data_IF_630070462135
#
_entry.id   IF_630070462135
#
_cell.length_a   1.000
_cell.length_b   1.000
_cell.length_c   1.000
_cell.angle_alpha   90.00
_cell.angle_beta   90.00
_cell.angle_gamma   90.00
#
_symmetry.space_group_name_H-M   'P 1'
#
loop_
_entity.id
_entity.type
_entity.pdbx_description
1 polymer ?
#
# COMPACT_ATOMS: atom_id res chain seq x y z
N UNK A 1 34.92 47.53 -67.32
CA UNK A 1 33.26 47.58 -67.37
C UNK A 1 32.82 46.41 -66.63
N UNK A 2 31.65 46.70 -65.89
CA UNK A 2 31.27 45.85 -64.67
C UNK A 2 31.65 44.20 -64.18
N UNK A 3 32.19 43.66 -62.87
CA UNK A 3 32.03 42.78 -62.40
C UNK A 3 30.39 42.51 -61.97
N UNK A 4 29.59 41.57 -62.74
CA UNK A 4 28.46 40.92 -62.01
C UNK A 4 28.85 40.17 -60.80
N UNK A 5 28.41 40.79 -59.24
CA UNK A 5 28.22 39.96 -58.44
C UNK A 5 27.10 39.06 -58.40
N UNK A 6 26.90 37.56 -58.34
CA UNK A 6 25.82 36.77 -58.68
C UNK A 6 25.54 36.50 -57.16
N UNK A 7 24.58 37.44 -56.92
CA UNK A 7 24.20 36.78 -55.02
C UNK A 7 23.58 35.48 -55.36
N UNK A 8 23.45 34.64 -54.71
CA UNK A 8 22.84 33.02 -54.47
C UNK A 8 22.05 33.51 -53.06
N UNK A 9 20.54 33.45 -53.65
CA UNK A 9 19.77 33.48 -52.57
C UNK A 9 19.42 32.44 -52.42
N UNK A 10 19.90 31.54 -51.09
CA UNK A 10 19.74 30.41 -50.51
C UNK A 10 17.92 30.38 -49.87
N UNK A 11 17.09 30.15 -50.04
CA UNK A 11 15.66 29.80 -49.58
C UNK A 11 15.91 28.89 -48.54
N UNK A 12 16.20 29.00 -47.41
CA UNK A 12 15.81 27.86 -46.28
C UNK A 12 14.25 27.42 -46.46
N UNK A 13 14.48 26.10 -47.05
CA UNK A 13 13.11 25.85 -47.09
C UNK A 13 12.90 25.22 -45.45
N UNK A 14 11.97 25.71 -44.82
CA UNK A 14 11.60 25.14 -43.34
C UNK A 14 10.80 24.10 -43.46
N UNK A 15 11.26 23.31 -42.97
CA UNK A 15 10.66 22.26 -43.21
C UNK A 15 10.11 22.41 -42.00
N UNK A 16 8.54 21.60 -42.34
CA UNK A 16 7.76 21.69 -40.75
C UNK A 16 8.37 21.00 -39.55
N UNK A 17 8.76 21.11 -38.81
CA UNK A 17 9.47 19.96 -37.42
C UNK A 17 7.94 19.37 -36.75
N UNK A 18 7.66 18.17 -38.20
CA UNK A 18 6.45 17.29 -37.22
C UNK A 18 7.10 17.28 -35.57
N UNK A 19 6.57 17.95 -34.49
CA UNK A 19 5.92 17.40 -33.58
C UNK A 19 5.49 16.10 -33.52
N UNK A 20 6.14 14.93 -33.24
CA UNK A 20 5.40 13.54 -33.46
C UNK A 20 4.71 14.05 -32.03
N UNK A 21 3.93 13.68 -32.08
CA UNK A 21 2.97 13.39 -30.26
C UNK A 21 3.09 11.74 -29.40
N UNK A 22 3.89 12.47 -28.42
CA UNK A 22 3.93 11.77 -27.72
C UNK A 22 2.75 10.20 -27.57
N UNK A 23 3.45 9.23 -27.48
CA UNK A 23 2.44 8.17 -27.83
C UNK A 23 2.55 7.95 -26.40
N UNK A 24 1.27 6.92 -25.97
CA UNK A 24 1.42 6.11 -24.36
C UNK A 24 2.23 4.80 -24.92
N UNK A 25 3.21 4.10 -23.78
CA UNK A 25 3.48 2.75 -24.22
C UNK A 25 2.63 2.14 -24.12
N UNK A 26 1.69 1.21 -25.12
CA UNK A 26 1.09 0.02 -25.08
C UNK A 26 1.39 -0.94 -25.41
N UNK A 27 3.05 -1.44 -25.32
CA UNK A 27 3.17 -2.91 -25.33
C UNK A 27 2.31 -3.99 -24.86
N UNK A 28 2.25 -4.62 -24.90
CA UNK A 28 1.80 -6.53 -24.35
C UNK A 28 2.68 -6.58 -23.13
N UNK A 29 1.92 -6.92 -21.90
CA UNK A 29 2.18 -7.53 -20.65
C UNK A 29 3.46 -8.79 -21.06
N UNK A 30 4.41 -8.88 -20.67
CA UNK A 30 5.72 -9.97 -20.48
C UNK A 30 4.97 -10.80 -19.52
N UNK A 31 5.80 -11.99 -19.10
CA UNK A 31 5.84 -12.59 -18.00
C UNK A 31 5.69 -12.40 -16.76
N UNK A 32 4.80 -12.10 -15.97
CA UNK A 32 5.70 -11.43 -14.01
C UNK A 32 4.97 -10.55 -14.66
N UNK A 33 3.65 -9.50 -15.67
CA UNK A 33 3.45 -8.12 -15.47
C UNK A 33 2.26 -8.64 -15.19
N UNK A 34 1.13 -7.88 -14.70
CA UNK A 34 -0.46 -7.56 -14.85
C UNK A 34 -1.07 -7.53 -15.74
N UNK A 35 -0.62 -6.59 -16.72
CA UNK A 35 -1.64 -6.10 -18.20
C UNK A 35 -2.39 -5.16 -17.94
N UNK A 36 -2.72 -5.04 -19.17
CA UNK A 36 -4.23 -4.18 -19.42
C UNK A 36 -5.20 -4.76 -18.67
N UNK A 37 -6.26 -3.81 -17.35
CA UNK A 37 -7.38 -4.97 -17.39
C UNK A 37 -8.30 -3.18 -17.28
N UNK A 38 -9.89 -3.35 -17.59
CA UNK A 38 -10.08 -5.03 -18.56
C UNK A 38 -9.31 -4.42 -20.05
N UNK A 39 -8.91 -6.01 -20.49
CA UNK A 39 -8.07 -5.96 -21.59
C UNK A 39 -8.83 -5.68 -22.80
N UNK A 40 -9.97 -6.15 -23.01
CA UNK A 40 -10.90 -5.80 -24.01
C UNK A 40 -12.30 -6.24 -24.33
N UNK A 41 -13.12 -6.34 -24.22
CA UNK A 41 -14.33 -7.12 -24.84
C UNK A 41 -14.62 -7.90 -23.69
N UNK A 42 -14.17 -8.01 -22.31
CA UNK A 42 -14.57 -9.07 -21.62
C UNK A 42 -15.67 -8.70 -21.08
N UNK A 43 -16.74 -9.32 -20.07
CA UNK A 43 -17.55 -9.19 -18.92
C UNK A 43 -16.89 -8.68 -17.62
N UNK A 44 -17.28 -7.94 -16.96
CA UNK A 44 -15.75 -7.66 -15.91
C UNK A 44 -16.98 -8.35 -14.40
N UNK A 45 -16.14 -8.97 -13.68
CA UNK A 45 -16.73 -9.72 -12.20
C UNK A 45 -16.97 -8.48 -11.48
N UNK A 46 -16.33 -8.08 -11.41
CA UNK A 46 -16.48 -6.48 -10.28
C UNK A 46 -16.95 -5.33 -11.28
N UNK A 47 -17.89 -4.49 -9.93
CA UNK A 47 -18.21 -3.17 -10.55
C UNK A 47 -17.89 -1.80 -9.79
N UNK A 48 -17.50 -0.54 -9.88
CA UNK A 48 -16.53 -1.12 -11.46
C UNK A 48 -15.50 -1.91 -11.34
N UNK A 49 -14.66 -1.99 -12.54
CA UNK A 49 -13.60 -3.20 -12.76
C UNK A 49 -12.65 -1.91 -12.04
N UNK A 50 -11.31 -2.76 -11.33
CA UNK A 50 -9.90 -2.25 -11.50
C UNK A 50 -9.12 -1.98 -12.74
N UNK A 51 -8.82 -0.38 -13.20
CA UNK A 51 -8.60 -0.57 -14.46
C UNK A 51 -7.37 -0.84 -13.88
N UNK A 52 -6.48 -0.80 -14.96
CA UNK A 52 -4.73 -1.03 -14.71
C UNK A 52 -4.16 -1.06 -16.40
N UNK A 53 -3.00 -0.32 -16.29
CA UNK A 53 -2.17 0.12 -17.62
C UNK A 53 -0.67 0.01 -17.70
N UNK A 54 -0.20 0.60 -18.23
CA UNK A 54 1.48 0.11 -18.54
C UNK A 54 1.75 1.32 -18.23
N UNK A 55 2.78 1.68 -17.50
CA UNK A 55 3.47 2.49 -16.66
C UNK A 55 4.47 3.20 -17.59
N UNK A 56 4.91 4.25 -17.96
CA UNK A 56 5.79 4.62 -18.80
C UNK A 56 6.97 5.11 -18.05
N UNK A 57 8.33 5.41 -18.74
CA UNK A 57 9.50 6.27 -17.84
C UNK A 57 9.14 7.08 -17.79
N UNK A 58 9.34 7.77 -16.75
CA UNK A 58 9.12 9.89 -16.25
C UNK A 58 7.71 9.81 -16.14
N UNK A 59 6.81 8.95 -16.12
CA UNK A 59 5.44 9.28 -15.79
C UNK A 59 5.62 9.80 -14.49
N UNK A 60 4.55 11.19 -14.47
CA UNK A 60 4.51 11.96 -13.27
C UNK A 60 2.95 11.76 -12.81
N UNK A 61 1.93 11.36 -13.66
CA UNK A 61 0.81 11.19 -13.19
C UNK A 61 -0.12 10.75 -14.42
N UNK A 62 -1.25 10.21 -14.54
CA UNK A 62 -1.89 9.66 -15.14
C UNK A 62 -3.87 10.55 -15.80
N UNK A 63 -3.95 10.52 -17.00
CA UNK A 63 -5.66 10.89 -16.94
C UNK A 63 -6.41 9.68 -17.21
N UNK A 64 -7.56 8.83 -16.74
CA UNK A 64 -8.26 7.88 -17.10
C UNK A 64 -10.12 8.56 -17.21
N UNK A 65 -9.86 7.98 -18.93
CA UNK A 65 -11.96 8.23 -19.03
C UNK A 65 -12.25 6.35 -19.62
N UNK A 66 -13.59 6.84 -18.97
CA UNK A 66 -14.71 6.03 -19.33
C UNK A 66 -15.89 6.54 -19.77
N UNK A 67 -16.14 5.83 -21.15
CA UNK A 67 -16.95 6.65 -22.11
C UNK A 67 -18.42 5.41 -22.17
N UNK A 68 -19.70 5.78 -22.49
CA UNK A 68 -20.42 4.60 -22.96
C UNK A 68 -20.78 4.55 -24.36
N UNK A 69 -20.09 5.29 -25.26
CA UNK A 69 -19.91 5.84 -26.76
C UNK A 69 -18.03 5.69 -26.99
N UNK A 70 -17.48 4.32 -27.79
CA UNK A 70 -16.56 4.70 -28.54
C UNK A 70 -15.74 5.53 -28.98
N UNK A 71 -16.78 6.77 -29.27
CA UNK A 71 -16.23 8.08 -29.84
C UNK A 71 -15.77 8.60 -28.69
N UNK A 72 -16.30 8.72 -27.35
CA UNK A 72 -15.81 9.58 -26.08
C UNK A 72 -16.61 10.96 -25.98
N UNK A 73 -17.92 10.81 -26.95
CA UNK A 73 -18.88 11.75 -26.88
C UNK A 73 -19.50 12.31 -25.58
N UNK A 74 -19.65 11.04 -24.66
CA UNK A 74 -20.42 10.54 -23.27
C UNK A 74 -19.58 10.35 -22.37
N UNK A 75 -18.64 11.22 -21.54
CA UNK A 75 -17.50 10.50 -21.02
C UNK A 75 -18.43 10.35 -19.31
N UNK A 76 -18.42 9.01 -18.80
CA UNK A 76 -19.16 8.85 -17.80
C UNK A 76 -18.95 8.45 -16.40
N UNK A 77 -17.31 8.54 -16.29
CA UNK A 77 -16.12 8.41 -15.60
C UNK A 77 -14.88 9.42 -15.85
N UNK A 78 -14.37 10.10 -15.04
CA UNK A 78 -13.28 10.99 -15.57
C UNK A 78 -12.55 10.90 -14.18
N UNK A 79 -11.01 10.85 -13.97
CA UNK A 79 -9.94 10.56 -12.76
C UNK A 79 -9.02 11.83 -13.97
N UNK A 80 -8.68 12.44 -13.74
CA UNK A 80 -7.47 13.32 -14.24
C UNK A 80 -6.16 13.79 -12.56
N UNK A 81 -4.88 13.54 -13.33
CA UNK A 81 -3.68 13.85 -12.56
C UNK A 81 -3.33 12.88 -11.32
N UNK A 82 -4.11 11.53 -11.69
CA UNK A 82 -3.94 10.08 -11.13
C UNK A 82 -2.21 10.21 -11.04
N UNK A 83 -1.50 9.96 -9.52
CA UNK A 83 0.03 9.03 -9.47
C UNK A 83 0.25 8.15 -9.68
N UNK A 84 -1.20 6.96 -10.07
CA UNK A 84 -0.74 5.24 -10.08
C UNK A 84 -0.69 5.06 -11.50
N UNK A 85 -0.67 3.92 -11.97
CA UNK A 85 -0.76 3.28 -13.43
C UNK A 85 -1.93 2.20 -13.13
N UNK A 86 -2.88 2.43 -12.14
CA UNK A 86 -4.19 1.64 -12.03
C UNK A 86 -5.17 2.16 -11.18
N UNK A 87 -6.40 2.10 -11.13
CA UNK A 87 -7.72 2.93 -10.53
C UNK A 87 -8.80 2.51 -11.20
N UNK A 88 -9.22 2.23 -9.58
CA UNK A 88 -10.95 1.91 -9.18
C UNK A 88 -11.80 2.97 -8.92
N UNK A 89 -12.79 3.30 -9.62
CA UNK A 89 -13.58 3.94 -9.67
C UNK A 89 -14.61 4.12 -8.19
N UNK A 90 -14.97 5.18 -7.84
CA UNK A 90 -15.59 4.88 -6.44
C UNK A 90 -17.03 4.82 -6.50
N UNK A 91 -17.80 4.61 -8.13
CA UNK A 91 -18.79 4.70 -8.66
C UNK A 91 -19.27 3.71 -9.58
N UNK A 92 -20.33 2.86 -9.08
CA UNK A 92 -20.36 1.65 -10.18
C UNK A 92 -21.21 2.19 -11.37
N UNK A 93 -21.00 1.19 -12.53
CA UNK A 93 -21.28 1.76 -14.00
C UNK A 93 -23.37 0.67 -13.90
N UNK A 94 -23.70 1.55 -14.43
CA UNK A 94 -25.07 0.57 -15.34
C UNK A 94 -24.67 -0.62 -15.65
N UNK A 95 -25.54 -1.51 -16.25
CA UNK A 95 -25.41 -2.60 -16.80
C UNK A 95 -25.17 -1.90 -18.31
N UNK A 96 -24.30 -2.47 -19.11
CA UNK A 96 -23.96 -1.87 -20.76
C UNK A 96 -22.54 -2.14 -21.11
N UNK A 97 -22.19 -1.84 -22.17
CA UNK A 97 -20.71 -1.71 -22.73
C UNK A 97 -20.29 -0.58 -22.33
N UNK A 98 -18.70 -0.08 -22.45
CA UNK A 98 -17.92 0.72 -22.08
C UNK A 98 -16.86 0.82 -22.49
N UNK A 99 -16.15 1.74 -22.74
CA UNK A 99 -15.43 2.05 -23.32
C UNK A 99 -14.02 2.82 -22.51
N UNK A 100 -12.62 2.74 -22.41
CA UNK A 100 -11.81 3.17 -21.87
C UNK A 100 -10.66 3.55 -22.75
N UNK A 101 -9.83 4.85 -21.83
CA UNK A 101 -8.42 5.41 -22.50
C UNK A 101 -8.28 5.88 -21.32
N UNK A 102 -6.60 5.92 -21.83
CA UNK A 102 -5.83 6.63 -20.54
C UNK A 102 -4.79 7.84 -21.70
N UNK A 103 -4.29 8.51 -20.59
CA UNK A 103 -2.86 9.48 -21.06
C UNK A 103 -2.00 9.31 -20.02
N UNK A 104 -1.02 9.84 -20.20
CA UNK A 104 0.59 10.23 -19.34
C UNK A 104 0.63 11.27 -18.80
N UNK A 105 0.67 11.51 -18.21
CA UNK A 105 1.92 13.02 -17.59
C UNK A 105 3.15 12.32 -17.78
N UNK A 106 4.35 13.13 -18.84
CA UNK A 106 5.64 12.78 -18.63
C UNK A 106 6.46 13.94 -18.60
N UNK A 107 7.44 13.60 -17.52
CA UNK A 107 8.00 14.81 -17.29
C UNK A 107 9.83 14.29 -18.64
N UNK A 108 9.83 15.76 -19.07
CA UNK A 108 10.71 16.00 -20.02
C UNK A 108 11.46 17.15 -19.89
N UNK A 109 12.71 17.01 -19.55
CA UNK A 109 13.26 18.23 -18.78
C UNK A 109 12.37 18.63 -17.62
N UNK A 110 12.80 20.43 -17.80
CA UNK A 110 11.58 21.09 -16.80
C UNK A 110 10.70 21.44 -17.18
N UNK A 111 10.16 20.50 -18.13
CA UNK A 111 8.20 20.82 -18.55
C UNK A 111 7.51 19.14 -18.37
N UNK A 112 6.28 18.95 -18.19
CA UNK A 112 5.66 18.33 -18.06
C UNK A 112 4.84 18.08 -19.57
N UNK A 113 4.91 16.96 -20.24
CA UNK A 113 3.82 16.87 -21.15
C UNK A 113 3.20 16.09 -21.00
N UNK A 114 1.79 15.88 -22.16
CA UNK A 114 0.64 14.69 -21.89
C UNK A 114 0.83 14.25 -23.07
N UNK A 115 0.76 13.22 -22.76
CA UNK A 115 0.88 12.05 -24.16
C UNK A 115 -0.20 12.38 -25.34
N UNK A 116 -0.86 11.41 -26.34
CA UNK A 116 -1.63 11.59 -26.99
C UNK A 116 -2.89 10.35 -25.72
N UNK A 117 -4.10 9.96 -26.57
CA UNK A 117 -4.89 9.04 -25.64
C UNK A 117 -4.47 8.09 -25.97
N UNK A 118 -4.53 6.76 -25.17
CA UNK A 118 -3.78 5.17 -26.13
C UNK A 118 -4.74 4.90 -26.97
N UNK A 119 -5.25 3.65 -27.30
CA UNK A 119 -6.41 2.90 -28.15
C UNK A 119 -7.26 2.45 -26.74
N UNK A 120 -8.35 2.92 -27.37
CA UNK A 120 -9.79 2.51 -26.72
C UNK A 120 -10.00 1.08 -26.69
N UNK A 121 -10.20 0.63 -25.90
CA UNK A 121 -10.46 -0.73 -25.29
C UNK A 121 -11.61 -0.78 -24.52
N UNK A 122 -12.65 -1.84 -24.45
CA UNK A 122 -13.81 -2.01 -24.29
C UNK A 122 -13.97 -3.03 -22.95
N UNK A 123 -15.01 -2.70 -22.34
CA UNK A 123 -15.51 -4.09 -21.65
C UNK A 123 -17.46 -3.80 -21.29
N UNK A 124 -17.61 -4.91 -20.55
CA UNK A 124 -18.98 -4.84 -20.88
C UNK A 124 -19.40 -5.20 -18.67
N UNK A 125 -20.21 -3.89 -18.29
CA UNK A 125 -20.89 -4.57 -17.06
C UNK A 125 -22.44 -5.37 -17.49
N UNK A 126 -22.60 -6.42 -16.45
CA UNK A 126 -23.11 -7.49 -16.26
C UNK A 126 -24.17 -7.66 -15.23
N UNK A 127 -25.59 -8.13 -15.58
CA UNK A 127 -26.60 -7.80 -14.28
C UNK A 127 -25.92 -9.08 -13.37
N UNK A 128 -24.83 -9.78 -13.36
CA UNK A 128 -24.15 -10.15 -12.20
C UNK A 128 -22.65 -10.10 -11.56
N UNK A 129 -22.70 -8.90 -12.56
CA UNK A 129 -21.23 -8.09 -11.82
C UNK A 129 -21.48 -7.57 -10.16
N UNK A 130 -20.60 -7.85 -9.38
CA UNK A 130 -20.61 -7.26 -8.24
C UNK A 130 -20.30 -5.83 -7.84
N UNK A 131 -21.15 -5.07 -6.79
CA UNK A 131 -21.10 -3.87 -6.53
C UNK A 131 -20.09 -3.72 -5.87
N UNK A 132 -18.32 -3.20 -6.04
CA UNK A 132 -17.59 -2.68 -5.06
C UNK A 132 -16.50 -1.74 -5.59
N UNK A 133 -17.55 -0.63 -5.46
CA UNK A 133 -16.40 1.03 -5.41
C UNK A 133 -15.36 1.04 -4.83
N UNK A 134 -14.23 1.40 -5.37
CA UNK A 134 -13.14 1.76 -4.41
C UNK A 134 -13.69 3.46 -3.77
N UNK A 135 -13.79 3.37 -2.36
CA UNK A 135 -13.62 4.79 -1.46
C UNK A 135 -13.11 5.95 -2.27
N UNK A 136 -13.57 7.67 -2.38
CA UNK A 136 -12.43 8.35 -2.70
C UNK A 136 -11.77 8.64 -0.75
N UNK A 137 -10.39 9.12 -1.49
CA UNK A 137 -9.57 9.49 -0.24
C UNK A 137 -10.42 10.31 0.69
N UNK A 138 -11.30 11.23 0.09
CA UNK A 138 -12.19 12.05 1.40
C UNK A 138 -12.64 11.02 1.75
N UNK A 139 -13.44 10.50 1.23
CA UNK A 139 -14.37 9.57 2.26
C UNK A 139 -13.87 8.69 3.24
N UNK A 140 -12.60 7.73 2.63
CA UNK A 140 -11.78 7.50 3.51
C UNK A 140 -11.36 8.26 5.13
N UNK A 141 -10.97 9.23 4.87
CA UNK A 141 -10.60 10.36 5.78
C UNK A 141 -11.45 10.89 6.63
N UNK A 142 -12.75 10.88 6.39
CA UNK A 142 -14.01 11.09 6.84
C UNK A 142 -14.14 10.07 7.89
N UNK A 143 -13.89 8.54 7.26
CA UNK A 143 -14.01 7.47 8.64
C UNK A 143 -12.85 7.16 9.16
N UNK A 144 -12.00 7.74 9.19
CA UNK A 144 -10.84 7.86 10.24
C UNK A 144 -11.25 8.49 11.87
N UNK A 145 -11.34 7.25 12.49
CA UNK A 145 -11.13 8.12 14.38
C UNK A 145 -10.40 9.08 14.31
N UNK A 146 -10.93 10.53 15.38
CA UNK A 146 -10.23 11.83 15.23
C UNK A 146 -9.27 11.24 16.14
N UNK A 147 -9.38 10.28 17.32
CA UNK A 147 -8.65 9.49 18.81
C UNK A 147 -8.60 8.22 18.22
N UNK A 148 -7.36 7.66 19.06
CA UNK A 148 -7.19 5.91 19.10
C UNK A 148 -7.86 5.43 19.49
N UNK A 149 -8.13 3.94 19.53
CA UNK A 149 -7.55 3.00 17.94
C UNK A 149 -7.92 3.62 16.85
N UNK A 150 -7.32 3.02 15.97
CA UNK A 150 -7.71 3.28 14.03
C UNK A 150 -7.58 1.70 13.42
N UNK A 151 -6.79 1.20 13.95
CA UNK A 151 -7.12 -0.19 14.03
C UNK A 151 -7.67 -1.48 14.17
N UNK A 152 -8.12 -2.09 13.25
CA UNK A 152 -9.10 -3.55 13.73
C UNK A 152 -9.95 -3.10 14.78
N UNK A 153 -10.51 -2.26 15.24
CA UNK A 153 -11.87 -1.71 16.33
C UNK A 153 -11.71 -0.09 16.31
N UNK A 154 -13.01 0.76 16.96
CA UNK A 154 -12.79 1.41 17.36
C UNK A 154 -12.69 2.01 18.82
N UNK A 155 -12.68 2.82 19.62
CA UNK A 155 -13.23 3.46 20.42
C UNK A 155 -14.42 2.84 21.34
N UNK A 156 -15.25 3.06 20.33
CA UNK A 156 -16.73 2.88 20.94
C UNK A 156 -16.95 1.20 20.71
N UNK A 157 -16.20 0.01 20.28
CA UNK A 157 -16.61 -1.20 20.28
C UNK A 157 -15.27 -1.85 21.88
N UNK A 158 -14.45 -1.32 22.60
CA UNK A 158 -14.39 -1.86 23.55
C UNK A 158 -15.13 -2.12 24.64
N UNK A 159 -16.32 -1.39 24.93
CA UNK A 159 -17.22 -2.21 26.03
C UNK A 159 -17.66 -3.41 25.87
N UNK A 160 -17.90 -3.91 24.32
CA UNK A 160 -18.61 -5.12 23.37
C UNK A 160 -17.61 -6.01 23.76
N UNK A 161 -16.02 -5.78 23.31
CA UNK A 161 -14.87 -6.68 23.00
C UNK A 161 -14.88 -6.90 24.48
N UNK A 162 -15.06 -6.11 25.69
CA UNK A 162 -14.68 -6.57 26.72
C UNK A 162 -15.80 -7.45 27.44
N UNK A 163 -17.05 -7.52 26.90
CA UNK A 163 -17.81 -8.45 27.56
C UNK A 163 -17.84 -9.67 26.61
N UNK A 164 -17.57 -9.53 25.18
CA UNK A 164 -17.52 -10.68 24.64
C UNK A 164 -16.31 -11.84 25.21
N UNK A 165 -15.31 -10.89 25.00
CA UNK A 165 -13.92 -11.65 25.99
C UNK A 165 -14.39 -12.29 27.39
N UNK A 166 -15.01 -12.01 27.79
CA UNK A 166 -15.37 -12.42 29.18
C UNK A 166 -16.40 -13.23 29.11
N UNK A 167 -17.11 -13.32 28.28
CA UNK A 167 -18.86 -14.20 28.54
C UNK A 167 -18.46 -15.20 27.53
N UNK A 168 -17.70 -14.74 26.07
CA UNK A 168 -18.12 -16.10 24.93
C UNK A 168 -16.67 -16.38 24.75
N UNK A 169 -15.35 -15.81 25.13
CA UNK A 169 -14.45 -16.43 25.08
C UNK A 169 -13.61 -16.34 25.78
N UNK A 170 -13.93 -16.46 26.94
CA UNK A 170 -12.90 -16.71 28.20
C UNK A 170 -11.47 -17.38 28.28
N UNK A 171 -11.47 -18.29 27.73
CA UNK A 171 -10.41 -19.26 27.44
C UNK A 171 -9.60 -18.34 26.45
N UNK A 172 -9.56 -17.53 25.49
CA UNK A 172 -8.75 -17.13 24.12
C UNK A 172 -8.76 -16.09 25.34
N UNK A 173 -9.24 -15.07 26.43
CA UNK A 173 -8.86 -13.88 26.85
C UNK A 173 -7.80 -14.13 27.92
N UNK A 174 -7.71 -15.48 28.50
CA UNK A 174 -7.00 -15.86 29.25
C UNK A 174 -5.89 -15.63 28.78
N UNK A 175 -5.64 -16.63 27.63
CA UNK A 175 -4.53 -16.89 27.14
C UNK A 175 -3.47 -16.06 26.59
N UNK A 176 -4.39 -14.05 26.31
CA UNK A 176 -3.83 -13.17 25.50
C UNK A 176 -3.56 -12.16 26.99
N UNK A 177 -4.05 -12.24 28.00
CA UNK A 177 -3.24 -11.78 29.31
C UNK A 177 -2.53 -12.85 29.87
N UNK A 178 -2.16 -13.99 30.08
CA UNK A 178 -1.05 -14.66 30.47
C UNK A 178 0.07 -14.86 29.68
N UNK A 179 -0.16 -14.42 28.11
CA UNK A 179 0.54 -13.80 27.41
C UNK A 179 1.29 -12.35 27.76
N UNK A 180 0.51 -11.57 27.91
CA UNK A 180 1.05 -10.06 28.48
C UNK A 180 1.75 -10.39 29.41
N UNK A 181 1.33 -11.15 30.83
CA UNK A 181 1.78 -11.16 31.90
C UNK A 181 3.12 -11.55 31.53
N UNK A 182 3.60 -12.58 30.78
CA UNK A 182 4.64 -13.49 30.46
C UNK A 182 5.53 -12.22 30.12
N UNK A 183 5.41 -11.26 29.00
CA UNK A 183 5.80 -10.26 28.24
C UNK A 183 6.30 -9.18 29.72
N UNK A 184 5.37 -9.08 30.55
CA UNK A 184 5.90 -8.09 31.62
C UNK A 184 6.86 -8.70 32.42
N UNK A 185 6.61 -9.75 32.77
CA UNK A 185 8.13 -10.84 33.51
C UNK A 185 9.28 -10.67 33.17
N UNK A 186 9.10 -10.86 31.90
CA UNK A 186 10.20 -11.41 31.02
C UNK A 186 10.37 -10.35 29.76
N UNK A 187 10.68 -9.30 29.64
CA UNK A 187 10.65 -8.67 28.74
C UNK A 187 11.32 -8.74 27.63
N UNK A 188 11.70 -8.40 26.31
CA UNK A 188 11.95 -8.69 25.43
C UNK A 188 13.37 -7.91 25.36
N UNK A 189 14.97 -9.04 24.91
CA UNK A 189 15.53 -7.92 24.51
C UNK A 189 15.70 -6.38 23.61
N UNK A 190 15.79 -5.22 24.06
CA UNK A 190 15.54 -4.21 22.98
C UNK A 190 17.36 -3.77 22.01
N UNK A 191 18.03 -4.20 22.62
CA UNK A 191 19.36 -4.07 22.01
C UNK A 191 19.28 -3.95 20.27
N UNK A 192 19.46 -2.83 19.69
CA UNK A 192 19.43 -2.57 18.15
C UNK A 192 20.20 -3.83 17.45
N UNK A 193 18.82 -4.73 16.70
CA UNK A 193 19.62 -5.94 15.75
C UNK A 193 21.02 -5.66 14.66
N UNK A 194 21.88 -6.54 14.95
CA UNK A 194 23.55 -6.22 14.48
C UNK A 194 23.15 -6.34 12.41
N UNK A 195 24.19 -5.26 12.31
CA UNK A 195 24.57 -5.09 10.53
C UNK A 195 25.37 -6.60 10.77
N UNK A 196 25.17 -6.82 9.16
CA UNK A 196 26.18 -7.96 8.53
C UNK A 196 27.49 -7.79 9.06
N UNK A 197 28.64 -8.50 9.45
CA UNK A 197 29.83 -8.14 8.95
C UNK A 197 30.25 -8.15 7.41
N UNK A 198 31.79 -7.32 7.87
CA UNK A 198 32.31 -7.07 6.50
C UNK A 198 32.50 -8.66 5.57
N UNK A 199 32.08 -8.39 4.46
CA UNK A 199 32.91 -9.99 3.98
C UNK A 199 31.57 -10.56 3.50
N UNK A 200 30.57 -10.64 4.55
CA UNK A 200 30.13 -11.84 4.71
C UNK A 200 29.06 -12.45 3.49
N UNK A 201 29.15 -13.73 3.27
CA UNK A 201 28.10 -14.29 1.88
C UNK A 201 27.23 -14.61 2.18
N UNK A 202 26.57 -13.52 1.32
CA UNK A 202 25.33 -13.75 0.86
C UNK A 202 24.23 -14.93 0.75
N UNK A 203 23.01 -14.97 1.72
CA UNK A 203 22.79 -16.86 1.66
C UNK A 203 23.34 -17.55 2.04
N UNK A 204 24.53 -17.71 2.65
CA UNK A 204 25.40 -18.07 3.41
C UNK A 204 24.74 -18.32 5.10
N UNK A 205 25.19 -19.20 5.62
CA UNK A 205 24.17 -19.49 7.01
C UNK A 205 24.95 -18.31 7.93
N UNK A 206 25.96 -17.97 8.37
CA UNK A 206 25.85 -16.59 8.90
C UNK A 206 24.71 -15.61 8.43
N UNK A 207 25.13 -15.22 7.73
CA UNK A 207 24.19 -14.39 6.60
C UNK A 207 22.42 -14.30 7.37
N UNK A 208 21.90 -16.18 7.10
CA UNK A 208 20.87 -16.31 7.46
C UNK A 208 20.37 -16.31 8.98
N UNK A 209 21.00 -16.94 9.66
CA UNK A 209 21.31 -16.35 11.34
C UNK A 209 21.11 -14.96 11.21
N UNK A 210 22.01 -13.88 11.42
CA UNK A 210 21.39 -12.69 10.96
C UNK A 210 20.62 -12.47 10.80
N UNK A 211 19.87 -12.30 9.37
CA UNK A 211 18.85 -12.12 8.81
C UNK A 211 17.52 -12.76 9.70
N UNK A 212 17.41 -13.74 9.97
CA UNK A 212 16.28 -14.38 10.72
C UNK A 212 16.80 -14.12 12.02
N UNK A 213 17.67 -13.60 12.67
CA UNK A 213 17.83 -13.04 14.17
C UNK A 213 17.11 -11.84 14.42
N UNK A 214 17.42 -10.52 13.24
CA UNK A 214 17.23 -9.35 13.32
C UNK A 214 15.40 -9.54 13.13
N UNK A 215 14.85 -10.30 12.44
CA UNK A 215 13.59 -10.50 12.21
C UNK A 215 12.74 -10.86 13.76
N UNK A 216 13.46 -12.11 13.93
CA UNK A 216 13.56 -12.66 15.66
C UNK A 216 13.18 -11.09 16.49
N UNK A 217 13.97 -10.40 16.95
CA UNK A 217 14.25 -9.31 17.51
C UNK A 217 13.06 -8.23 17.01
N UNK A 218 12.71 -7.77 15.92
CA UNK A 218 11.88 -7.36 15.82
C UNK A 218 10.35 -7.62 16.20
N UNK A 219 10.40 -8.61 16.10
CA UNK A 219 9.08 -9.59 16.43
C UNK A 219 8.79 -9.16 17.76
N UNK A 220 9.38 -10.06 18.35
CA UNK A 220 10.11 -9.75 20.21
C UNK A 220 9.29 -8.86 20.21
N UNK A 221 10.00 -7.35 20.16
CA UNK A 221 9.75 -6.08 20.61
C UNK A 221 8.42 -5.53 19.92
N UNK A 222 8.07 -5.69 18.82
CA UNK A 222 6.99 -5.42 18.12
C UNK A 222 5.54 -5.73 18.22
N UNK A 223 5.32 -6.94 18.62
CA UNK A 223 4.94 -8.24 19.18
C UNK A 223 4.64 -7.71 20.43
N UNK A 224 5.32 -8.18 21.01
CA UNK A 224 5.72 -7.53 22.70
C UNK A 224 4.86 -6.61 22.84
N UNK A 225 5.13 -5.55 22.92
CA UNK A 225 4.17 -3.76 22.76
C UNK A 225 2.57 -4.12 22.11
N UNK A 226 2.99 -4.93 21.27
CA UNK A 226 1.20 -4.87 20.42
C UNK A 226 0.38 -5.96 21.48
N UNK A 227 1.20 -6.85 21.83
CA UNK A 227 0.03 -7.89 22.48
C UNK A 227 -0.28 -7.32 24.07
N UNK A 228 1.18 -6.49 24.36
CA UNK A 228 0.72 -5.66 25.61
C UNK A 228 -0.09 -4.99 25.97
N UNK A 229 -0.59 -3.90 24.30
CA UNK A 229 -0.91 -2.81 24.41
C UNK A 229 -2.64 -3.66 24.04
N UNK A 230 -2.63 -4.28 23.40
CA UNK A 230 -4.05 -5.05 23.14
C UNK A 230 -4.71 -5.62 24.78
N UNK A 231 -3.95 -5.84 25.42
CA UNK A 231 -4.14 -6.47 26.91
C UNK A 231 -4.63 -5.20 27.48
N UNK A 232 -4.08 -4.14 27.74
CA UNK A 232 -4.19 -2.87 28.17
C UNK A 232 -5.66 -2.59 27.84
N UNK A 233 -6.10 -2.60 26.25
CA UNK A 233 -7.64 -2.77 25.31
C UNK A 233 -8.39 -3.33 25.99
N UNK A 234 -8.07 -4.56 26.55
CA UNK A 234 -8.96 -5.54 27.25
C UNK A 234 -9.00 -5.46 28.58
N UNK A 235 -8.28 -5.17 29.21
CA UNK A 235 -8.20 -5.25 30.69
C UNK A 235 -8.86 -3.75 31.63
N UNK A 236 -8.05 -2.46 30.96
CA UNK A 236 -7.96 -1.24 31.02
C UNK A 236 -6.81 -1.29 32.23
N UNK A 237 -5.68 -2.39 32.58
CA UNK A 237 -4.62 -2.37 33.54
C UNK A 237 -3.69 -1.45 32.71
N UNK A 238 -3.30 -0.12 33.22
CA UNK A 238 -2.10 0.81 32.63
C UNK A 238 -0.90 0.13 32.34
N UNK A 239 -0.62 -0.50 33.25
CA UNK A 239 0.87 -1.92 33.65
C UNK A 239 1.21 -2.33 32.26
N UNK A 240 -0.19 -2.23 31.25
CA UNK A 240 0.43 -3.21 30.21
C UNK A 240 0.74 -2.40 29.12
N UNK A 241 0.04 -1.16 29.34
CA UNK A 241 -0.05 -0.05 28.03
C UNK A 241 1.25 0.89 28.35
N UNK A 242 1.78 1.11 29.89
CA UNK A 242 2.71 1.62 30.07
C UNK A 242 4.29 0.89 29.42
N UNK A 243 4.02 -0.60 29.29
CA UNK A 243 4.66 -1.87 28.92
C UNK A 243 5.41 -1.65 27.69
N UNK A 244 4.06 -1.40 27.09
CA UNK A 244 3.94 -1.51 25.63
C UNK A 244 4.69 -0.01 25.18
N UNK A 245 4.44 1.14 25.40
CA UNK A 245 5.05 2.42 25.25
C UNK A 245 6.49 2.37 25.60
N UNK A 246 6.76 1.90 26.50
CA UNK A 246 8.76 1.37 26.80
C UNK A 246 9.22 0.38 25.64
N UNK A 247 8.48 -0.39 25.54
CA UNK A 247 9.19 -0.95 24.47
C UNK A 247 8.93 -0.38 23.00
N UNK A 248 7.74 0.47 22.59
CA UNK A 248 8.16 1.24 21.23
C UNK A 248 9.04 1.90 21.39
N UNK A 249 9.11 3.21 22.61
CA UNK A 249 10.12 3.81 23.06
C UNK A 249 11.42 3.57 22.59
N UNK A 250 11.94 2.22 22.96
CA UNK A 250 13.15 1.47 22.74
C UNK A 250 13.48 1.45 20.96
N UNK A 251 12.49 0.77 20.47
CA UNK A 251 12.91 1.23 18.86
C UNK A 251 12.79 2.07 18.52
N UNK A 252 12.64 3.30 18.64
CA UNK A 252 12.58 4.93 18.17
C UNK A 252 14.51 5.02 18.15
N UNK A 253 14.83 4.43 19.44
CA UNK A 253 16.21 4.25 19.37
C UNK A 253 17.07 3.66 18.22
N UNK A 254 16.42 2.72 17.64
CA UNK A 254 17.14 1.72 16.55
C UNK A 254 17.66 3.09 14.79
N UNK A 255 17.97 2.83 14.62
CA UNK A 255 19.00 3.08 13.39
C UNK A 255 17.68 2.96 12.19
N UNK A 256 16.66 3.71 11.49
CA UNK A 256 16.10 3.68 10.39
C UNK A 256 16.76 3.03 9.53
N UNK A 257 18.06 3.41 8.90
CA UNK A 257 19.16 3.33 8.25
C UNK A 257 19.63 2.10 8.15
N UNK A 258 19.69 1.15 9.43
CA UNK A 258 20.28 -0.06 10.28
C UNK A 258 19.50 -0.71 9.37
N UNK A 259 20.09 -2.35 10.80
CA UNK A 259 19.69 -3.54 9.89
C UNK A 259 18.20 -4.09 10.07
N UNK A 260 17.59 -2.90 10.47
CA UNK A 260 15.80 -3.25 10.17
C UNK A 260 15.25 -2.58 9.20
N UNK A 261 16.51 -1.81 8.36
CA UNK A 261 15.59 -1.05 7.01
C UNK A 261 15.31 -1.96 5.86
N UNK A 262 13.76 -1.59 5.18
CA UNK A 262 13.85 -2.60 4.51
C UNK A 262 14.54 -2.61 3.23
N UNK A 263 15.06 -1.80 2.65
CA UNK A 263 15.96 -2.44 2.27
C UNK A 263 17.34 -3.31 2.56
N UNK A 264 17.40 -3.07 3.66
CA UNK A 264 18.44 -4.23 4.39
C UNK A 264 18.00 -5.33 4.18
N UNK A 265 16.97 -5.43 5.05
CA UNK A 265 16.12 -6.77 5.81
C UNK A 265 14.80 -6.20 6.00
N UNK A 266 14.41 -6.76 4.45
CA UNK A 266 13.09 -6.79 4.97
C UNK A 266 11.88 -7.09 5.53
N UNK A 267 12.45 -8.27 5.66
CA UNK A 267 11.63 -9.58 6.87
C UNK A 267 11.66 -9.19 8.37
N UNK A 268 12.61 -8.10 8.53
CA UNK A 268 13.12 -7.49 9.79
C UNK A 268 11.74 -5.98 9.82
N UNK A 269 12.05 -5.66 8.87
CA UNK A 269 11.17 -3.91 8.38
C UNK A 269 9.67 -4.40 8.35
N UNK A 270 9.60 -5.28 7.72
CA UNK A 270 7.69 -5.06 7.84
C UNK A 270 7.10 -5.39 8.96
N UNK A 271 7.49 -6.28 10.02
CA UNK A 271 6.84 -6.57 11.01
C UNK A 271 7.22 -5.28 12.19
N UNK A 272 8.43 -4.09 11.71
CA UNK A 272 8.68 -3.11 12.32
C UNK A 272 7.58 -1.94 12.36
N UNK A 273 6.74 -2.43 10.82
CA UNK A 273 5.51 -1.39 10.40
C UNK A 273 4.53 -1.65 11.14
N UNK A 274 3.81 -2.93 10.39
CA UNK A 274 2.60 -3.52 11.04
C UNK A 274 2.12 -3.22 12.73
N UNK A 275 3.27 -4.39 13.57
CA UNK A 275 3.12 -4.42 14.55
C UNK A 275 3.01 -3.21 15.60
N UNK A 276 4.12 -2.01 15.01
CA UNK A 276 4.14 -1.05 15.80
C UNK A 276 3.14 -0.26 16.01
N UNK A 277 2.65 0.04 14.30
CA UNK A 277 1.65 0.86 14.13
C UNK A 277 0.27 0.52 15.07
N UNK A 278 0.00 -0.89 15.22
CA UNK A 278 -1.45 -1.67 16.23
C UNK A 278 -0.65 -1.18 17.79
N UNK A 279 0.72 -1.45 18.34
CA UNK A 279 0.80 -1.23 19.21
C UNK A 279 0.71 0.26 19.81
N UNK A 280 1.29 1.22 18.71
CA UNK A 280 0.90 2.51 19.11
C UNK A 280 -0.59 2.85 19.24
N UNK A 281 -1.51 2.30 18.51
CA UNK A 281 -2.56 3.02 17.86
C UNK A 281 -3.51 2.35 19.14
N UNK A 282 -3.33 1.60 19.45
CA UNK A 282 -3.69 0.30 21.20
C UNK A 282 -2.85 1.29 22.84
N UNK A 283 -1.99 1.62 22.25
CA UNK A 283 -0.98 2.21 23.56
C UNK A 283 -1.26 3.64 23.53
N UNK A 284 -1.84 4.46 22.69
CA UNK A 284 -1.73 5.74 22.39
C UNK A 284 -1.78 6.95 23.68
N UNK A 285 -2.72 6.57 24.67
CA UNK A 285 -3.03 7.51 25.69
C UNK A 285 -1.61 7.34 26.84
N UNK A 286 -0.88 6.50 26.85
CA UNK A 286 0.63 6.57 27.24
C UNK A 286 1.60 7.01 26.53
N UNK A 287 1.79 7.56 25.40
CA UNK A 287 2.85 8.30 24.37
C UNK A 287 2.42 9.58 24.87
N UNK A 288 3.62 10.32 25.51
CA UNK A 288 3.43 12.10 25.80
C UNK A 288 3.86 12.92 24.14
N UNK A 289 3.66 14.01 24.42
CA UNK A 289 3.78 14.40 22.87
C UNK A 289 4.99 14.19 22.16
N UNK A 290 6.01 14.52 22.95
CA UNK A 290 7.49 14.07 22.34
C UNK A 290 7.72 12.72 22.26
N UNK A 291 6.96 11.56 22.52
CA UNK A 291 7.22 10.30 22.22
C UNK A 291 6.50 9.86 21.15
N UNK A 292 5.18 11.05 20.91
CA UNK A 292 4.65 10.61 19.49
C UNK A 292 5.15 11.10 18.34
N UNK A 293 6.09 12.16 18.69
CA UNK A 293 6.64 12.87 17.89
C UNK A 293 8.06 12.29 17.23
N UNK A 294 8.54 10.92 18.28
CA UNK A 294 9.67 9.77 18.25
C UNK A 294 9.33 9.02 17.08
N UNK A 295 8.02 8.29 17.71
CA UNK A 295 7.34 7.28 16.75
C UNK A 295 6.84 7.48 16.01
N UNK A 296 5.92 8.62 15.75
CA UNK A 296 5.29 9.28 14.14
C UNK A 296 7.12 9.49 12.90
N UNK A 297 8.36 10.34 13.48
CA UNK A 297 9.28 10.06 12.62
C UNK A 297 10.49 8.68 12.30
N UNK A 298 10.10 7.75 13.36
CA UNK A 298 10.51 6.69 12.57
C UNK A 298 9.76 6.13 11.94
N UNK A 299 8.15 6.09 12.03
CA UNK A 299 6.79 4.98 11.08
C UNK A 299 7.29 6.10 9.81
N UNK A 300 7.22 7.50 9.80
CA UNK A 300 7.84 8.23 8.96
C UNK A 300 8.23 7.06 7.67
N UNK A 301 10.20 7.60 8.31
CA UNK A 301 11.03 6.96 7.65
C UNK A 301 10.79 5.47 6.82
N UNK A 302 10.34 4.88 7.63
CA UNK A 302 10.19 3.10 7.41
C UNK A 302 9.28 3.20 6.76
N UNK A 303 7.57 3.27 6.79
CA UNK A 303 6.75 4.05 5.64
C UNK A 303 7.65 3.58 4.64
N UNK A 304 8.14 5.44 4.31
CA UNK A 304 8.91 5.88 2.83
C UNK A 304 9.56 4.57 2.40
N UNK A 305 10.68 4.33 3.14
CA UNK A 305 11.20 2.96 2.36
C UNK A 305 10.63 1.73 2.06
N UNK A 306 9.45 1.71 2.35
CA UNK A 306 8.86 0.17 1.91
C UNK A 306 7.65 0.76 0.89
N UNK A 307 7.44 2.36 0.80
CA UNK A 307 6.77 2.97 -0.38
C UNK A 307 7.49 3.06 -1.58
N UNK A 308 8.85 3.48 -1.41
CA UNK A 308 9.68 3.86 -2.41
C UNK A 308 10.19 2.44 -3.04
N UNK A 309 10.36 0.94 -2.00
CA UNK A 309 10.58 -0.39 -3.04
C UNK A 309 9.55 -0.62 -3.55
N UNK A 310 8.28 -0.73 -3.08
CA UNK A 310 7.18 -0.77 -3.83
C UNK A 310 6.51 0.16 -4.94
N UNK A 311 6.62 1.18 -5.39
CA UNK A 311 6.64 2.21 -6.56
C UNK A 311 7.79 1.88 -7.19
N UNK A 312 9.31 1.48 -6.54
CA UNK A 312 10.42 1.61 -7.73
C UNK A 312 10.03 0.07 -8.22
N UNK A 313 9.66 -0.95 -8.03
CA UNK A 313 9.46 -2.04 -8.71
C UNK A 313 7.92 -2.35 -9.28
N UNK A 314 7.35 -0.92 -9.74
CA UNK A 314 6.15 -1.14 -10.31
C UNK A 314 5.16 -1.66 -9.64
N UNK A 315 4.77 -2.14 -8.50
CA UNK A 315 4.24 -3.67 -8.15
C UNK A 315 2.50 -3.44 -8.58
N UNK A 316 1.96 -2.18 -9.15
CA UNK A 316 0.54 -2.52 -9.53
C UNK A 316 0.69 -3.03 -11.33
N UNK A 317 1.81 -2.85 -11.60
CA UNK A 317 2.25 -3.67 -12.81
C UNK A 317 3.21 -4.80 -12.55
N UNK A 318 4.29 -4.81 -11.62
CA UNK A 318 4.59 -5.96 -11.24
C UNK A 318 3.94 -6.64 -10.40
N UNK A 319 3.14 -7.16 -10.13
CA UNK A 319 2.76 -7.47 -8.50
C UNK A 319 3.04 -8.98 -8.05
N UNK A 320 3.56 -9.68 -8.90
CA UNK A 320 3.88 -10.99 -8.43
C UNK A 320 5.38 -11.19 -7.65
N UNK A 321 5.94 -10.13 -6.93
CA UNK A 321 6.80 -10.00 -6.20
C UNK A 321 5.97 -10.21 -4.44
N UNK A 322 6.29 -11.71 -4.01
CA UNK A 322 5.86 -12.29 -2.78
C UNK A 322 6.21 -11.11 -1.57
N UNK A 323 7.04 -10.30 -1.15
CA UNK A 323 7.52 -9.62 -0.07
C UNK A 323 6.52 -8.33 -0.36
N UNK A 324 6.18 -7.99 -1.65
CA UNK A 324 5.43 -6.63 -2.45
C UNK A 324 4.19 -7.12 -1.92
N UNK A 325 3.84 -8.14 -2.23
CA UNK A 325 2.49 -8.23 -1.90
C UNK A 325 1.72 -8.79 -0.67
N UNK A 326 3.07 -8.76 0.43
CA UNK A 326 2.15 -8.65 1.88
C UNK A 326 2.59 -7.55 2.40
N UNK A 327 3.44 -6.40 1.66
CA UNK A 327 4.06 -5.27 2.46
C UNK A 327 3.19 -3.64 2.46
N UNK A 328 2.04 -3.96 1.27
CA UNK A 328 1.28 -2.83 0.66
C UNK A 328 0.10 -2.49 1.68
N UNK A 329 -0.28 -3.57 2.45
CA UNK A 329 -1.43 -3.39 3.51
C UNK A 329 -0.94 -3.36 4.71
N UNK A 330 0.76 -3.88 5.14
CA UNK A 330 1.55 -3.30 6.19
C UNK A 330 1.63 -1.46 5.97
N UNK A 331 1.73 -1.14 4.85
CA UNK A 331 2.00 0.25 5.04
C UNK A 331 0.68 1.12 5.18
N UNK A 332 -0.93 0.43 4.69
CA UNK A 332 -1.80 1.00 5.14
C UNK A 332 -2.11 0.78 6.20
N UNK A 333 -1.07 0.25 6.83
CA UNK A 333 -1.84 0.14 8.58
C UNK A 333 -1.18 1.17 9.16
N UNK A 334 0.17 1.52 8.76
CA UNK A 334 1.17 2.96 9.02
C UNK A 334 0.08 4.06 8.46
N UNK A 335 -0.59 4.02 7.38
CA UNK A 335 -1.34 5.22 6.56
C UNK A 335 -2.36 5.17 7.32
N UNK A 336 -3.35 4.39 7.73
CA UNK A 336 -4.52 4.88 8.69
C UNK A 336 -4.03 5.34 9.98
N UNK A 337 -2.96 4.81 10.64
CA UNK A 337 -2.81 5.09 12.66
C UNK A 337 -1.60 6.68 12.22
N UNK A 338 -1.23 6.90 10.64
CA UNK A 338 -0.75 8.55 11.51
C UNK A 338 -1.09 9.45 10.20
N UNK A 339 -2.31 8.50 9.71
CA UNK A 339 -3.27 9.67 8.74
C UNK A 339 -3.41 10.99 9.59
N UNK A 340 -3.40 12.41 9.11
CA UNK A 340 -2.27 13.78 9.44
C UNK A 340 -1.67 13.83 10.33
N UNK A 341 -0.79 12.93 10.73
CA UNK A 341 0.67 13.19 11.36
C UNK A 341 1.95 13.49 10.13
N UNK A 342 1.40 13.09 8.86
CA UNK A 342 2.37 13.57 7.97
C UNK A 342 1.86 13.10 7.06
N UNK A 343 1.78 14.14 5.72
CA UNK A 343 1.29 14.32 4.40
C UNK A 343 1.26 12.95 3.60
N UNK A 344 2.30 12.18 3.74
CA UNK A 344 2.40 11.05 2.89
C UNK A 344 1.45 10.08 3.18
N UNK A 345 1.06 9.52 4.56
CA UNK A 345 0.18 8.94 4.51
C UNK A 345 -1.21 9.13 3.80
N UNK A 346 -1.27 10.54 2.97
CA UNK A 346 -2.65 10.54 2.35
C UNK A 346 -2.63 9.77 1.31
N UNK A 347 -1.63 9.56 0.70
CA UNK A 347 -0.88 8.72 -0.37
C UNK A 347 -0.79 7.48 -0.05
N UNK A 348 -0.20 6.95 0.98
CA UNK A 348 0.11 5.51 1.44
C UNK A 348 -1.16 4.76 1.27
N UNK A 349 -2.26 5.62 1.86
CA UNK A 349 -3.25 4.97 1.81
C UNK A 349 -4.29 4.83 0.76
N UNK A 350 -4.30 5.84 -0.62
CA UNK A 350 -4.29 5.80 -1.69
C UNK A 350 -4.20 4.78 -2.19
N UNK A 351 -2.93 4.50 -2.20
CA UNK A 351 -1.77 3.76 -2.98
C UNK A 351 -2.46 1.54 -2.68
N UNK A 352 -2.52 1.94 -0.93
CA UNK A 352 -3.03 0.70 -0.39
C UNK A 352 -4.15 0.41 -1.02
N UNK A 353 -5.06 0.81 -1.28
CA UNK A 353 -6.49 0.65 -1.62
C UNK A 353 -6.67 0.49 -2.96
N UNK A 354 -5.60 1.25 -3.68
CA UNK A 354 -5.19 0.86 -5.54
C UNK A 354 -4.73 -0.67 -5.58
N UNK A 355 -4.09 -0.68 -4.50
CA UNK A 355 -4.00 -2.54 -4.97
C UNK A 355 -5.14 -3.06 -4.26
N UNK A 356 -6.01 -2.86 -3.62
CA UNK A 356 -6.67 -3.78 -3.13
C UNK A 356 -7.58 -3.98 -4.48
N UNK A 357 -8.08 -2.89 -4.38
CA UNK A 357 -9.13 -2.77 -5.86
C UNK A 357 -8.78 -3.06 -7.06
N UNK A 358 -7.64 -3.10 -7.27
CA UNK A 358 -6.77 -3.25 -8.77
C UNK A 358 -6.09 -3.95 -8.84
N UNK A 359 -5.23 -4.74 -8.04
CA UNK A 359 -4.26 -6.04 -8.37
C UNK A 359 -4.05 -7.01 -7.09
N UNK A 360 -4.69 -6.88 -5.83
CA UNK A 360 -5.32 -8.01 -4.98
C UNK A 360 -6.30 -8.49 -5.35
N UNK A 361 -6.13 -10.41 -4.86
CA UNK A 361 -5.15 -10.51 -4.95
C UNK A 361 -4.56 -11.24 -6.07
N UNK A 362 -3.16 -11.01 -6.36
CA UNK A 362 -2.89 -11.29 -7.75
C UNK A 362 -2.67 -13.37 -7.80
N UNK A 363 -2.55 -13.63 -7.02
CA UNK A 363 -2.22 -15.38 -6.80
C UNK A 363 -3.58 -16.23 -6.63
N UNK A 364 -4.56 -15.69 -6.75
CA UNK A 364 -5.95 -16.26 -6.69
C UNK A 364 -6.82 -15.94 -7.71
N UNK A 365 -7.21 -17.21 -8.27
CA UNK A 365 -8.33 -16.96 -8.93
C UNK A 365 -9.55 -17.22 -8.44
N UNK A 366 -10.77 -17.09 -9.48
CA UNK A 366 -12.18 -17.03 -8.78
C UNK A 366 -12.57 -17.87 -7.94
N UNK A 367 -11.94 -19.16 -8.56
CA UNK A 367 -12.43 -20.46 -7.86
C UNK A 367 -11.94 -20.54 -5.98
N UNK A 368 -10.74 -19.18 -6.29
CA UNK A 368 -9.93 -19.57 -4.43
C UNK A 368 -9.27 -20.08 -4.72
N UNK A 369 -8.63 -21.28 -5.39
CA UNK A 369 -7.23 -21.64 -5.95
C UNK A 369 -6.25 -20.53 -5.41
N UNK A 370 -5.19 -21.13 -4.82
CA UNK A 370 -3.78 -20.21 -4.67
C UNK A 370 -2.70 -21.00 -5.21
N UNK A 371 -1.86 -19.75 -6.03
CA UNK A 371 -0.82 -20.57 -7.05
C UNK A 371 0.40 -20.61 -6.74
N UNK A 372 0.93 -19.85 -5.35
CA UNK A 372 1.81 -20.42 -4.39
C UNK A 372 1.89 -21.78 -3.25
N UNK A 373 0.35 -22.01 -3.82
CA UNK A 373 0.47 -23.56 -2.80
C UNK A 373 -0.09 -23.07 -1.32
N UNK A 374 -0.38 -24.11 -0.80
CA UNK A 374 -1.44 -23.73 0.68
C UNK A 374 -0.55 -23.17 1.72
N UNK A 375 0.47 -23.81 2.13
CA UNK A 375 1.33 -23.29 2.50
C UNK A 375 1.45 -21.56 2.86
N UNK A 376 2.19 -21.13 1.58
CA UNK A 376 1.93 -19.63 0.78
C UNK A 376 0.44 -18.97 1.27
N UNK A 377 -0.15 -19.27 0.94
CA UNK A 377 -2.28 -19.31 1.01
C UNK A 377 -2.19 -18.99 2.33
N UNK A 378 -1.81 -19.72 3.66
CA UNK A 378 -2.32 -19.65 5.55
C UNK A 378 -1.15 -18.17 5.81
N UNK A 379 -0.12 -17.99 4.96
CA UNK A 379 0.50 -17.45 5.06
C UNK A 379 0.40 -15.78 5.13
N UNK A 380 0.16 -15.71 3.44
CA UNK A 380 -0.94 -14.38 3.17
C UNK A 380 -2.07 -14.01 4.09
N UNK A 381 -2.87 -14.78 3.93
CA UNK A 381 -4.33 -14.57 4.25
C UNK A 381 -4.05 -14.47 6.06
N UNK A 382 -3.40 -14.83 6.70
CA UNK A 382 -3.17 -15.02 8.07
C UNK A 382 -3.14 -13.51 8.55
N UNK A 383 -2.07 -13.06 7.45
CA UNK A 383 -1.76 -11.01 7.48
C UNK A 383 -2.99 -10.04 7.09
N UNK A 384 -2.65 -10.81 5.77
CA UNK A 384 -4.25 -9.97 5.37
C UNK A 384 -5.49 -9.45 5.77
N UNK A 385 -5.81 -10.62 6.46
CA UNK A 385 -7.46 -10.83 7.57
C UNK A 385 -7.09 -9.33 8.39
N UNK A 386 -5.74 -9.42 9.41
CA UNK A 386 -5.84 -8.25 9.80
C UNK A 386 -5.92 -6.52 9.19
N UNK A 387 -5.59 -6.83 7.97
CA UNK A 387 -6.04 -5.53 7.01
C UNK A 387 -7.61 -5.61 7.13
N UNK A 388 -7.93 -6.55 6.46
CA UNK A 388 -9.92 -7.00 6.48
C UNK A 388 -10.28 -6.46 7.76
N UNK A 389 -9.94 -6.65 8.88
CA UNK A 389 -10.60 -6.38 10.50
C UNK A 389 -10.59 -4.81 10.58
N UNK A 390 -9.16 -3.93 9.66
CA UNK A 390 -8.96 -2.66 9.35
C UNK A 390 -10.54 -1.70 8.73
N UNK A 391 -10.29 -2.57 7.48
CA UNK A 391 -11.17 -2.28 6.55
C UNK A 391 -12.60 -2.67 6.58
N UNK A 392 -13.31 -3.41 7.56
CA UNK A 392 -14.54 -3.31 8.10
C UNK A 392 -14.66 -2.86 9.06
N UNK A 393 -14.13 -2.43 10.34
CA UNK A 393 -14.25 -1.76 11.45
C UNK A 393 -13.93 -0.45 11.20
N UNK A 394 -13.29 0.40 10.36
CA UNK A 394 -12.96 1.79 10.45
C UNK A 394 -13.45 2.19 9.09
N UNK A 395 -13.70 1.44 7.78
CA UNK A 395 -13.97 1.94 6.92
C UNK A 395 -15.51 1.44 5.98
N UNK A 396 -16.06 0.10 6.55
CA UNK A 396 -17.16 -0.29 6.39
C UNK A 396 -17.17 -0.91 5.15
N UNK A 397 -15.78 -1.31 5.11
CA UNK A 397 -15.23 -2.46 3.59
C UNK A 397 -15.28 -3.83 3.89
N UNK A 398 -16.33 -4.81 3.51
CA UNK A 398 -16.09 -6.11 3.91
C UNK A 398 -15.61 -6.76 2.63
#
# INVERSE_FOLDING_TARGET
MRRFLFVLILAALAFPQSLFALEPDETPARPGEWGFRPSGGETVTMNPPGFSWRPMKGATGYDLQVSDGSDFQSIVYEKSDHPFSAHCPSTAFEVGTYYWRYRVHVKDDEKTVTTDWSSVRSFEVGPDSVPFPCPTNEELAAKIPEGHPRLMFRQSDLPHLREVGNTKMPNRWKDVIDQANKRLENPPDTTEPPMYPEGIEIKGDEWKEIWWGNRGRVIAVADGAATLAFAYNLTGEEKYGKAARDLIMAMTEWNTDGSTNYRYNDEAAMPAMYMTSRAYTWAYPFFSEEDRKAVTQMMFERGRDCYDHLRSRRHLWNPYASHSNRAWHFLGEIAVTFYGEFPEAEEWLEYAMTVLYCAYPVWSDSDGGWHEGTAYWSSYIRRFLQWTLTLDAIFDID
#
